data_IF_663922407996
#
_entry.id   IF_663922407996
#
_cell.length_a   1.000
_cell.length_b   1.000
_cell.length_c   1.000
_cell.angle_alpha   90.00
_cell.angle_beta   90.00
_cell.angle_gamma   90.00
#
_symmetry.space_group_name_H-M   'P 1'
#
loop_
_entity.id
_entity.type
_entity.pdbx_description
1 polymer ?
#
# COMPACT_ATOMS: atom_id res chain seq x y z
N UNK A 1 47.09 -49.18 -54.17
CA UNK A 1 46.40 -48.31 -54.98
C UNK A 1 45.09 -48.19 -53.90
N UNK A 2 44.53 -46.68 -53.46
CA UNK A 2 43.65 -46.56 -53.11
C UNK A 2 42.81 -47.04 -51.88
N UNK A 3 43.05 -46.64 -50.74
CA UNK A 3 42.32 -46.92 -49.60
C UNK A 3 41.37 -45.39 -48.89
N UNK A 4 39.62 -45.94 -49.06
CA UNK A 4 39.33 -44.63 -49.35
C UNK A 4 38.56 -44.66 -47.51
N UNK A 5 38.60 -43.31 -47.53
CA UNK A 5 37.46 -43.13 -46.52
C UNK A 5 36.17 -43.49 -46.07
N UNK A 6 35.79 -43.02 -44.68
CA UNK A 6 34.16 -42.64 -44.65
C UNK A 6 33.90 -43.21 -43.27
N UNK A 7 34.41 -42.14 -42.36
CA UNK A 7 33.86 -41.99 -40.57
C UNK A 7 32.80 -41.94 -40.39
N UNK A 8 31.35 -42.42 -40.36
CA UNK A 8 30.20 -42.38 -40.12
C UNK A 8 30.13 -41.65 -39.04
N UNK A 9 29.54 -40.26 -38.81
CA UNK A 9 29.49 -39.00 -37.93
C UNK A 9 28.11 -39.80 -37.53
N UNK A 10 27.47 -39.97 -36.11
CA UNK A 10 26.46 -40.46 -35.82
C UNK A 10 25.46 -39.00 -34.76
N UNK A 11 24.43 -38.21 -35.76
CA UNK A 11 23.94 -37.14 -35.46
C UNK A 11 23.54 -37.67 -34.05
N UNK A 12 23.67 -37.17 -32.91
CA UNK A 12 22.80 -37.56 -31.70
C UNK A 12 21.55 -36.03 -31.61
N UNK A 13 20.45 -36.58 -31.84
CA UNK A 13 19.53 -34.83 -31.88
C UNK A 13 19.57 -34.74 -30.18
N UNK A 14 19.61 -33.84 -30.28
CA UNK A 14 19.45 -33.15 -28.76
C UNK A 14 17.96 -32.60 -28.72
N UNK A 15 16.60 -33.05 -27.86
CA UNK A 15 15.89 -32.54 -28.19
C UNK A 15 15.45 -31.65 -27.32
N UNK A 16 15.66 -30.00 -27.53
CA UNK A 16 15.79 -29.04 -26.88
C UNK A 16 14.15 -28.96 -25.93
N UNK A 17 14.29 -29.18 -24.67
CA UNK A 17 12.98 -28.45 -23.92
C UNK A 17 12.71 -27.59 -23.44
N UNK A 18 11.92 -26.96 -24.52
CA UNK A 18 11.36 -25.53 -24.38
C UNK A 18 10.71 -25.30 -22.76
N UNK A 19 11.41 -24.99 -22.18
CA UNK A 19 10.82 -24.79 -20.70
C UNK A 19 9.99 -23.36 -20.85
N UNK A 20 8.68 -23.55 -21.64
CA UNK A 20 7.95 -22.69 -21.13
C UNK A 20 7.59 -21.84 -19.55
N UNK A 21 8.29 -21.05 -19.03
CA UNK A 21 8.05 -20.41 -17.74
C UNK A 21 6.29 -19.97 -18.25
N UNK A 22 5.51 -20.37 -17.97
CA UNK A 22 4.11 -19.16 -17.96
C UNK A 22 4.68 -18.70 -16.85
N UNK A 23 5.00 -17.37 -17.14
CA UNK A 23 4.13 -16.30 -16.38
C UNK A 23 2.63 -16.00 -15.81
N UNK A 24 2.64 -16.71 -14.37
CA UNK A 24 1.73 -16.76 -13.47
C UNK A 24 1.11 -14.90 -13.27
N UNK A 25 0.60 -14.75 -14.36
CA UNK A 25 -0.21 -13.01 -14.12
C UNK A 25 -0.38 -13.05 -12.47
N UNK A 26 0.31 -11.77 -11.84
CA UNK A 26 -0.21 -11.84 -10.90
C UNK A 26 -1.58 -11.36 -10.69
N UNK A 27 -2.46 -11.82 -10.32
CA UNK A 27 -4.03 -11.10 -10.49
C UNK A 27 -3.64 -10.23 -9.06
N UNK A 28 -4.17 -9.02 -9.18
CA UNK A 28 -4.29 -8.30 -8.22
C UNK A 28 -5.70 -8.43 -7.35
N UNK A 29 -5.39 -8.96 -6.21
CA UNK A 29 -6.79 -9.26 -5.26
C UNK A 29 -7.11 -7.92 -4.83
N UNK A 30 -8.47 -7.66 -4.30
CA UNK A 30 -9.53 -6.45 -3.92
C UNK A 30 -8.90 -6.49 -2.65
N UNK A 31 -8.39 -4.89 -2.09
CA UNK A 31 -7.90 -5.00 -0.68
C UNK A 31 -9.08 -3.54 -0.30
N UNK A 32 -9.73 -4.28 0.53
CA UNK A 32 -11.04 -3.12 0.57
C UNK A 32 -11.51 -3.52 2.50
N UNK A 33 -12.05 -2.51 3.11
CA UNK A 33 -12.08 -2.43 4.48
C UNK A 33 -12.70 -0.59 5.69
N UNK A 34 -12.33 -0.71 6.36
CA UNK A 34 -12.40 0.44 7.31
C UNK A 34 -11.03 0.60 8.08
N UNK A 35 -10.63 1.76 8.23
CA UNK A 35 -9.81 1.91 9.31
C UNK A 35 -10.66 2.58 10.47
N UNK A 36 -10.29 2.68 11.58
CA UNK A 36 -11.19 3.40 12.71
C UNK A 36 -9.90 3.97 13.69
N UNK A 37 -10.13 4.85 14.14
CA UNK A 37 -8.56 5.50 15.26
C UNK A 37 -9.45 6.85 15.66
N UNK A 38 -7.76 7.74 15.80
CA UNK A 38 -8.04 9.10 16.25
C UNK A 38 -6.97 9.84 15.47
N UNK A 39 -7.28 11.13 15.20
CA UNK A 39 -6.74 12.02 14.62
C UNK A 39 -6.37 12.95 16.18
N UNK A 40 -5.28 13.59 15.95
CA UNK A 40 -4.58 14.76 16.62
C UNK A 40 -3.67 15.73 15.91
N UNK A 41 -4.24 17.59 16.28
CA UNK A 41 -3.41 17.95 15.20
C UNK A 41 -2.73 17.80 16.50
N UNK A 42 -1.09 18.19 16.35
CA UNK A 42 0.37 18.25 17.51
C UNK A 42 0.50 19.63 17.38
N UNK A 43 0.81 20.03 15.94
CA UNK A 43 1.11 21.63 15.81
C UNK A 43 0.29 22.58 14.88
N UNK A 44 -0.18 23.15 14.42
CA UNK A 44 -0.47 24.43 13.73
C UNK A 44 0.33 25.31 12.67
N UNK A 45 1.00 25.30 11.59
CA UNK A 45 1.76 26.68 11.36
C UNK A 45 1.16 27.66 10.28
N UNK A 46 0.75 28.65 10.37
CA UNK A 46 0.61 29.78 9.80
C UNK A 46 1.16 29.76 8.28
N UNK A 47 0.87 29.63 7.42
CA UNK A 47 1.61 30.01 5.81
C UNK A 47 1.04 31.18 5.55
N UNK A 48 1.95 31.27 4.47
CA UNK A 48 1.51 32.78 3.76
C UNK A 48 -0.06 32.50 2.87
N UNK A 49 -0.53 33.89 2.37
CA UNK A 49 -2.46 33.76 2.59
C UNK A 49 -3.12 33.44 3.37
N UNK A 50 -4.10 32.89 2.88
CA UNK A 50 -5.29 32.05 4.10
C UNK A 50 -5.25 30.73 4.13
N UNK A 51 -3.89 30.01 4.28
CA UNK A 51 -3.51 28.39 4.16
C UNK A 51 -3.18 28.57 5.77
N UNK A 52 -3.20 27.17 6.51
CA UNK A 52 -2.16 26.18 7.49
C UNK A 52 -1.88 25.34 7.46
N UNK A 53 -0.65 25.10 7.57
CA UNK A 53 0.00 23.55 7.78
C UNK A 53 -0.87 23.07 9.32
N UNK A 54 -1.11 21.53 9.10
CA UNK A 54 -1.54 20.76 10.17
C UNK A 54 -1.18 19.84 10.19
N UNK A 55 0.19 19.49 11.39
CA UNK A 55 1.15 18.63 11.69
C UNK A 55 -0.08 17.84 12.40
N UNK A 56 -0.25 16.87 11.77
CA UNK A 56 -1.05 15.54 12.75
C UNK A 56 -0.92 14.18 13.03
N UNK A 57 -1.19 13.44 13.94
CA UNK A 57 -1.15 12.02 14.59
C UNK A 57 -1.68 11.04 14.28
N UNK A 58 -1.97 10.22 13.83
CA UNK A 58 -2.97 9.61 13.97
C UNK A 58 -2.80 7.76 14.80
N UNK A 59 -3.56 7.37 15.45
CA UNK A 59 -3.93 6.19 15.76
C UNK A 59 -5.11 5.21 15.04
N UNK A 60 -4.68 4.31 14.30
CA UNK A 60 -5.24 3.55 13.64
C UNK A 60 -5.33 1.77 14.14
N UNK A 61 -6.68 1.91 13.49
CA UNK A 61 -6.84 0.26 13.53
C UNK A 61 -7.45 0.01 12.33
N UNK A 62 -6.88 -1.32 11.50
CA UNK A 62 -7.10 -1.60 10.18
C UNK A 62 -8.47 -2.74 10.02
N UNK A 63 -9.11 -3.06 9.77
CA UNK A 63 -9.96 -3.95 9.50
C UNK A 63 -10.57 -4.81 8.10
N UNK A 64 -10.21 -5.49 8.15
CA UNK A 64 -10.01 -5.92 6.23
C UNK A 64 -11.51 -6.61 6.17
N UNK A 65 -12.38 -6.28 4.52
CA UNK A 65 -13.80 -7.42 4.64
C UNK A 65 -13.39 -8.80 4.48
N UNK A 66 -12.10 -8.93 4.18
CA UNK A 66 -11.21 -10.44 4.33
C UNK A 66 -11.19 -10.77 5.31
N UNK A 67 -11.54 -11.23 6.07
CA UNK A 67 -10.74 -11.68 7.17
C UNK A 67 -9.47 -12.58 7.27
N UNK A 68 -9.16 -13.09 6.06
CA UNK A 68 -7.97 -13.81 5.51
C UNK A 68 -6.86 -13.30 5.68
N UNK A 69 -7.08 -11.54 5.07
CA UNK A 69 -6.07 -10.94 4.72
C UNK A 69 -5.13 -10.46 5.72
N UNK A 70 -3.80 -10.36 5.59
CA UNK A 70 -2.85 -10.03 6.47
C UNK A 70 -2.88 -8.85 6.79
N UNK A 71 -3.60 -7.88 6.38
CA UNK A 71 -3.88 -6.48 7.09
C UNK A 71 -4.68 -6.60 7.78
N UNK A 72 -5.98 -7.54 7.99
CA UNK A 72 -6.92 -7.55 8.86
C UNK A 72 -6.29 -8.05 10.46
N UNK A 73 -7.05 -6.87 11.02
CA UNK A 73 -6.57 -6.21 12.62
C UNK A 73 -5.54 -5.92 12.78
N UNK A 74 -4.66 -5.11 12.01
CA UNK A 74 -3.71 -4.11 12.10
C UNK A 74 -3.86 -2.97 12.59
N UNK A 75 -2.86 -2.09 13.23
CA UNK A 75 -2.66 -1.49 14.04
C UNK A 75 -1.71 -0.29 13.38
N UNK A 76 -1.99 1.10 13.21
CA UNK A 76 -1.13 1.47 12.09
C UNK A 76 -0.55 2.80 13.25
N UNK A 77 0.38 3.86 13.31
CA UNK A 77 0.79 4.86 14.06
C UNK A 77 1.16 5.27 12.64
N UNK A 78 0.46 6.59 12.50
CA UNK A 78 0.67 8.25 11.55
C UNK A 78 1.41 9.11 11.94
N UNK A 79 2.42 9.81 10.89
CA UNK A 79 2.53 11.00 11.15
C UNK A 79 2.07 11.99 9.83
N UNK A 80 1.48 12.82 9.67
CA UNK A 80 0.91 13.34 8.22
C UNK A 80 1.41 15.05 8.47
N UNK A 81 1.35 15.70 7.46
CA UNK A 81 1.68 17.22 7.21
C UNK A 81 0.14 17.39 6.69
N UNK A 82 -1.13 18.14 6.25
CA UNK A 82 -2.07 18.32 5.79
C UNK A 82 -1.78 19.89 5.66
N UNK A 83 -2.45 20.20 4.45
CA UNK A 83 -2.74 22.04 4.02
C UNK A 83 -4.06 22.06 4.22
N UNK A 84 -4.41 23.59 4.98
CA UNK A 84 -5.48 23.79 4.76
C UNK A 84 -5.83 24.92 4.17
N UNK A 85 -7.14 25.48 3.77
CA UNK A 85 -7.48 26.85 4.13
C UNK A 85 -7.80 27.30 5.35
N UNK A 86 -7.82 28.82 5.67
CA UNK A 86 -8.06 29.10 7.49
C UNK A 86 -10.00 28.70 7.53
N UNK A 87 -10.66 28.43 6.34
CA UNK A 87 -12.00 27.83 6.35
C UNK A 87 -12.26 26.39 6.55
N UNK A 88 -10.95 25.46 6.47
CA UNK A 88 -10.76 24.15 6.79
C UNK A 88 -10.92 23.30 5.66
N UNK A 89 -11.32 24.30 4.48
CA UNK A 89 -11.18 23.12 3.06
C UNK A 89 -9.73 22.44 2.93
N UNK A 90 -9.84 21.80 2.59
CA UNK A 90 -8.32 20.36 2.18
C UNK A 90 -7.63 21.17 1.14
N UNK A 91 -6.09 21.45 0.91
CA UNK A 91 -5.57 21.80 -0.06
C UNK A 91 -4.40 20.41 -0.64
N UNK A 92 -4.75 19.72 0.06
CA UNK A 92 -3.59 18.61 0.12
C UNK A 92 -2.69 18.53 1.24
N UNK A 93 -1.51 17.20 1.25
CA UNK A 93 -0.74 17.75 1.85
C UNK A 93 -0.08 15.70 1.66
N UNK A 94 1.13 15.56 2.86
CA UNK A 94 1.77 14.05 2.98
C UNK A 94 2.06 13.84 4.26
N UNK A 95 2.40 12.65 4.20
CA UNK A 95 2.68 11.59 5.46
C UNK A 95 2.82 10.33 5.57
N UNK A 96 2.87 9.44 6.35
CA UNK A 96 3.54 8.00 6.37
C UNK A 96 2.32 7.64 7.24
N UNK A 97 2.60 5.83 7.63
CA UNK A 97 2.58 5.21 8.42
C UNK A 97 3.44 3.99 8.99
N UNK A 98 3.83 3.97 10.07
CA UNK A 98 4.33 2.21 10.24
C UNK A 98 2.95 1.62 10.77
N UNK A 99 2.98 0.32 10.53
CA UNK A 99 1.78 -0.66 11.23
C UNK A 99 1.96 -2.28 11.64
N UNK A 100 1.68 -2.40 12.36
CA UNK A 100 1.79 -3.90 13.37
C UNK A 100 0.82 -4.83 12.69
N UNK A 101 0.31 -5.71 11.82
CA UNK A 101 -0.66 -6.73 11.65
C UNK A 101 -0.62 -7.95 12.72
N UNK A 102 -1.99 -8.53 12.81
CA UNK A 102 -2.11 -9.48 13.86
C UNK A 102 -0.93 -10.51 14.21
N UNK A 103 -0.61 -10.32 13.04
CA UNK A 103 0.61 -11.60 13.20
C UNK A 103 2.43 -11.28 14.02
N UNK A 104 2.27 -9.84 14.12
CA UNK A 104 3.28 -9.32 14.33
C UNK A 104 4.15 -8.42 13.73
N UNK A 105 4.06 -8.60 12.54
CA UNK A 105 4.76 -8.38 10.68
C UNK A 105 4.45 -6.86 10.64
N UNK A 106 5.61 -6.14 10.74
CA UNK A 106 5.74 -4.99 10.29
C UNK A 106 5.39 -4.12 8.85
N UNK A 107 4.59 -3.61 8.55
CA UNK A 107 4.58 -2.44 7.50
C UNK A 107 4.35 -0.72 7.61
N UNK A 108 4.84 -0.55 5.88
CA UNK A 108 4.71 1.14 6.01
C UNK A 108 3.49 1.71 4.82
N UNK A 109 3.06 2.78 5.01
CA UNK A 109 2.33 2.92 3.87
C UNK A 109 2.95 4.26 3.94
N UNK A 110 3.34 5.39 2.23
CA UNK A 110 3.10 6.42 2.15
C UNK A 110 1.71 6.99 2.25
N UNK A 111 0.92 8.46 2.75
CA UNK A 111 -0.01 8.72 2.22
C UNK A 111 -0.36 10.34 1.87
N UNK A 112 -0.85 10.59 0.99
CA UNK A 112 -1.20 11.70 0.25
C UNK A 112 -2.44 12.29 0.81
N UNK A 113 -2.95 12.88 1.36
CA UNK A 113 -4.40 13.97 0.87
C UNK A 113 -4.54 14.72 -0.36
N UNK A 114 -5.55 14.61 -1.19
CA UNK A 114 -6.29 15.65 -2.08
C UNK A 114 -6.81 16.43 -1.80
N UNK A 115 -7.24 17.74 -2.69
CA UNK A 115 -8.09 18.69 -2.27
C UNK A 115 -9.05 18.56 -2.30
N UNK A 116 -9.96 17.44 -2.64
CA UNK A 116 -11.01 16.98 -2.36
C UNK A 116 -11.37 15.99 -1.33
N UNK A 117 -10.50 16.27 -0.67
CA UNK A 117 -10.73 15.56 0.76
C UNK A 117 -10.03 13.62 0.57
N UNK A 118 -9.99 13.16 -0.14
CA UNK A 118 -9.63 11.93 -0.52
C UNK A 118 -8.23 11.60 -0.05
N UNK A 119 -7.98 10.50 0.80
CA UNK A 119 -6.56 10.24 0.83
C UNK A 119 -6.66 9.00 0.40
N UNK A 120 -5.33 9.08 -0.44
CA UNK A 120 -4.59 8.04 -1.16
C UNK A 120 -3.28 7.78 -0.32
N UNK A 121 -3.27 6.40 0.15
CA UNK A 121 -2.39 5.30 0.54
C UNK A 121 -1.41 4.50 -0.69
N UNK A 122 -0.01 4.01 -0.57
CA UNK A 122 0.85 3.12 -1.16
C UNK A 122 0.95 2.28 -0.65
N UNK A 123 2.05 1.15 -0.27
CA UNK A 123 2.12 0.13 0.29
C UNK A 123 3.86 0.85 -0.12
N UNK A 124 4.89 0.71 0.56
CA UNK A 124 6.09 0.95 0.87
C UNK A 124 6.86 -0.61 0.87
N UNK A 125 6.71 -1.46 1.75
CA UNK A 125 7.16 -2.57 2.03
C UNK A 125 6.52 -3.52 3.57
N UNK A 126 6.86 -4.72 3.69
CA UNK A 126 6.70 -5.11 5.18
C UNK A 126 6.87 -6.51 5.10
N UNK A 127 6.95 -7.12 6.26
CA UNK A 127 8.50 -8.14 6.86
C UNK A 127 7.00 -9.38 6.78
N UNK A 128 7.47 -10.31 6.25
CA UNK A 128 6.61 -11.69 6.72
C UNK A 128 5.77 -11.91 5.69
N UNK A 129 4.42 -12.34 6.11
CA UNK A 129 3.28 -12.47 5.47
C UNK A 129 2.67 -11.02 4.79
N UNK A 130 3.63 -9.72 5.17
CA UNK A 130 3.54 -8.13 4.30
C UNK A 130 4.80 -8.20 3.14
N UNK A 131 5.69 -9.22 3.28
CA UNK A 131 7.27 -8.74 2.30
C UNK A 131 6.67 -9.29 0.44
N UNK A 132 7.30 -8.03 -0.04
CA UNK A 132 6.92 -8.57 -1.90
C UNK A 132 5.66 -8.95 -2.20
N UNK A 133 4.79 -7.58 -1.37
CA UNK A 133 3.46 -6.89 -1.87
C UNK A 133 3.38 -5.35 -2.58
N UNK A 134 2.83 -5.12 -3.64
CA UNK A 134 2.50 -4.02 -4.06
C UNK A 134 1.00 -3.80 -3.51
N UNK A 135 1.05 -2.73 -2.84
CA UNK A 135 -0.81 -2.72 -2.51
C UNK A 135 -1.09 -0.99 -2.27
N UNK A 136 -2.19 -0.43 -3.13
CA UNK A 136 -2.42 0.82 -2.55
C UNK A 136 -3.82 1.42 -3.25
N UNK A 137 -4.46 2.40 -2.40
CA UNK A 137 -5.64 2.53 -2.35
C UNK A 137 -6.10 4.28 -2.23
N UNK A 138 -7.68 4.11 -2.01
CA UNK A 138 -7.99 5.64 -1.48
C UNK A 138 -8.56 5.37 -0.49
N UNK A 139 -8.56 6.42 0.89
CA UNK A 139 -9.64 6.18 2.07
C UNK A 139 -10.73 7.39 1.96
N UNK A 140 -11.93 7.10 2.25
CA UNK A 140 -13.04 8.33 2.29
C UNK A 140 -13.51 8.36 3.90
N UNK A 141 -13.40 9.23 4.57
CA UNK A 141 -14.33 9.66 5.67
C UNK A 141 -15.29 9.39 5.57
N UNK A 142 -15.84 8.37 6.29
CA UNK A 142 -17.47 7.89 6.81
C UNK A 142 -18.27 8.94 7.81
N UNK A 143 -17.44 9.19 8.68
CA UNK A 143 -17.57 9.83 10.29
C UNK A 143 -16.33 10.49 10.49
N UNK A 144 -16.76 11.70 11.14
CA UNK A 144 -15.69 12.52 11.96
C UNK A 144 -16.43 13.00 13.64
N UNK A 145 -15.74 13.31 14.20
CA UNK A 145 -16.32 13.19 15.90
C UNK A 145 -15.67 14.20 16.71
N UNK A 146 -16.22 15.23 17.18
CA UNK A 146 -15.48 16.18 17.69
C UNK A 146 -14.47 16.05 18.66
N UNK A 147 -14.30 14.80 19.34
CA UNK A 147 -12.97 14.40 20.25
C UNK A 147 -12.16 13.79 19.42
N UNK A 148 -11.67 14.20 17.73
CA UNK A 148 -10.79 13.41 16.95
C UNK A 148 -11.24 12.12 16.43
N UNK A 149 -11.91 11.50 17.61
CA UNK A 149 -12.46 10.16 16.86
C UNK A 149 -12.87 10.18 14.93
N UNK A 150 -12.73 9.39 14.11
CA UNK A 150 -13.11 9.18 13.12
C UNK A 150 -13.60 7.25 12.22
N UNK A 151 -13.84 7.01 11.59
CA UNK A 151 -14.44 5.94 10.74
C UNK A 151 -14.05 6.56 9.19
N UNK A 152 -13.26 5.54 8.56
CA UNK A 152 -13.13 5.72 7.08
C UNK A 152 -13.34 4.31 6.87
N UNK A 153 -13.61 4.35 5.32
CA UNK A 153 -13.69 3.47 4.22
C UNK A 153 -12.80 3.55 3.59
N UNK A 154 -12.06 2.29 3.17
CA UNK A 154 -10.56 2.21 2.13
C UNK A 154 -11.19 0.84 1.02
N UNK A 155 -10.64 1.60 -0.26
CA UNK A 155 -10.58 0.41 -1.07
C UNK A 155 -9.32 0.61 -2.08
N UNK A 156 -9.07 -0.81 -2.19
CA UNK A 156 -7.66 -0.81 -3.15
C UNK A 156 -7.38 -1.90 -3.65
N UNK A 157 -6.12 -2.36 -4.01
CA UNK A 157 -5.66 -3.16 -4.75
C UNK A 157 -4.50 -4.06 -4.15
N UNK A 158 -4.41 -4.92 -4.39
CA UNK A 158 -2.59 -5.92 -3.80
C UNK A 158 -1.91 -7.05 -4.89
N UNK A 159 -1.35 -6.82 -5.35
CA UNK A 159 -0.56 -7.86 -5.95
C UNK A 159 1.10 -8.26 -5.55
N UNK A 160 1.18 -9.64 -5.43
CA UNK A 160 2.46 -10.33 -5.48
C UNK A 160 3.42 -10.11 -6.58
N UNK A 161 4.81 -9.23 -5.81
CA UNK A 161 5.85 -9.46 -6.49
C UNK A 161 6.67 -10.97 -7.45
#
# INVERSE_FOLDING_TARGET
MIKHNLSGLVLGAAAALSMTVAAADANAADLSGHVTGTSKMIQSMPLSGDRVANRMRFKITVVTDDPQNPFNLASQDCMATYVFTKDGAPQGGHGYCDGIAASGDIWWISVRLDADGVVHWKHLGGTGALDGYEAGGTTKTLAEFDDGKFIGRFEGTMTKK
#
